data_IF_543487143930
#
_entry.id   IF_543487143930
#
_cell.length_a   1.000
_cell.length_b   1.000
_cell.length_c   1.000
_cell.angle_alpha   90.00
_cell.angle_beta   90.00
_cell.angle_gamma   90.00
#
_symmetry.space_group_name_H-M   'P 1'
#
loop_
_entity.id
_entity.type
_entity.pdbx_description
1 polymer ?
#
# COMPACT_ATOMS: atom_id res chain seq x y z
N UNK A 1 3.00 77.45 30.19
CA UNK A 1 3.34 77.08 28.61
C UNK A 1 4.18 75.94 28.10
N UNK A 2 2.99 75.42 27.58
CA UNK A 2 3.82 73.85 27.07
C UNK A 2 4.36 73.81 25.96
N UNK A 3 5.20 73.68 25.59
CA UNK A 3 6.26 73.67 23.82
C UNK A 3 5.95 71.75 23.62
N UNK A 4 5.54 71.73 22.35
CA UNK A 4 4.88 70.41 21.73
C UNK A 4 6.19 70.54 20.85
N UNK A 5 7.02 69.74 21.07
CA UNK A 5 7.81 69.21 19.36
C UNK A 5 7.00 68.23 19.32
N UNK A 6 7.18 68.55 18.13
CA UNK A 6 6.49 67.16 17.19
C UNK A 6 7.90 66.72 16.88
N UNK A 7 8.01 65.43 16.60
CA UNK A 7 9.34 64.77 16.03
C UNK A 7 8.40 63.99 14.91
N UNK A 8 8.29 64.29 13.36
CA UNK A 8 8.21 63.36 12.41
C UNK A 8 9.44 62.55 12.07
N UNK A 9 9.18 61.07 12.55
CA UNK A 9 9.81 60.06 12.18
C UNK A 9 9.43 59.71 10.69
N UNK A 10 10.70 59.54 10.29
CA UNK A 10 10.32 58.97 8.72
C UNK A 10 10.75 57.24 9.00
N UNK A 11 9.48 56.67 8.73
CA UNK A 11 9.41 55.49 8.54
C UNK A 11 9.59 54.66 7.64
N UNK A 12 10.89 54.16 7.61
CA UNK A 12 11.93 53.75 6.38
C UNK A 12 11.49 51.79 6.27
N UNK A 13 10.05 51.70 5.73
CA UNK A 13 10.06 50.33 5.45
C UNK A 13 11.13 49.56 4.54
N UNK A 14 11.74 48.61 5.13
CA UNK A 14 12.57 47.86 4.68
C UNK A 14 11.68 46.12 4.62
N UNK A 15 11.73 46.22 3.46
CA UNK A 15 11.03 44.95 2.95
C UNK A 15 11.98 43.83 2.65
N UNK A 16 12.33 43.09 3.69
CA UNK A 16 12.67 41.87 4.06
C UNK A 16 11.99 40.57 3.34
N UNK A 17 12.38 40.36 1.73
CA UNK A 17 11.54 39.51 1.62
C UNK A 17 12.72 38.25 1.36
N UNK A 18 11.91 37.67 2.57
CA UNK A 18 11.70 35.74 3.56
C UNK A 18 11.63 35.41 2.31
N UNK A 19 13.14 34.77 1.85
CA UNK A 19 13.14 33.71 0.76
C UNK A 19 12.89 32.77 1.00
N UNK A 20 11.86 32.33 1.01
CA UNK A 20 11.47 30.87 1.41
C UNK A 20 12.20 29.64 0.92
N UNK A 21 13.03 29.38 1.90
CA UNK A 21 14.06 27.86 0.88
C UNK A 21 13.24 27.04 1.65
N UNK A 22 12.70 26.48 0.35
CA UNK A 22 12.33 24.78 0.62
C UNK A 22 13.09 24.04 0.22
N UNK A 23 13.30 23.80 1.66
CA UNK A 23 14.03 23.12 1.81
C UNK A 23 13.12 21.39 1.27
N UNK A 24 13.97 20.76 0.29
CA UNK A 24 13.22 19.66 0.08
C UNK A 24 13.68 18.91 0.75
N UNK A 25 12.88 18.35 2.19
CA UNK A 25 13.25 17.27 2.82
C UNK A 25 13.13 16.00 2.53
N UNK A 26 13.87 15.27 2.65
CA UNK A 26 13.68 14.06 2.37
C UNK A 26 12.81 13.09 2.79
N UNK A 27 11.70 13.16 2.51
CA UNK A 27 10.69 12.38 2.66
C UNK A 27 11.20 10.68 3.24
N UNK A 28 11.27 10.73 4.60
CA UNK A 28 11.79 9.15 5.01
C UNK A 28 10.46 8.45 5.11
N UNK A 29 10.23 7.67 5.46
CA UNK A 29 9.36 6.62 6.00
C UNK A 29 8.84 6.84 7.76
N UNK A 30 7.90 7.45 7.97
CA UNK A 30 7.72 7.37 9.07
C UNK A 30 7.89 6.35 9.73
N UNK A 31 7.68 6.19 11.19
CA UNK A 31 7.65 4.98 12.19
C UNK A 31 6.69 4.24 12.23
N UNK A 32 5.59 4.65 11.45
CA UNK A 32 4.29 4.01 12.03
C UNK A 32 4.10 4.46 10.78
N UNK A 33 4.96 3.92 9.73
CA UNK A 33 4.64 3.89 8.23
C UNK A 33 5.43 2.22 7.77
N UNK A 34 4.84 1.63 6.66
CA UNK A 34 5.45 0.56 6.15
C UNK A 34 5.52 0.39 4.54
N UNK A 35 6.37 0.06 3.74
CA UNK A 35 6.15 0.17 2.35
C UNK A 35 5.20 -1.09 2.18
N UNK A 36 4.59 -0.99 1.05
CA UNK A 36 4.20 -1.85 0.48
C UNK A 36 4.86 -2.91 -0.01
N UNK A 37 5.32 -3.29 -0.83
CA UNK A 37 6.53 -4.17 -0.41
C UNK A 37 7.54 -5.25 0.50
N UNK A 38 7.32 -4.31 1.79
CA UNK A 38 7.33 -5.23 3.22
C UNK A 38 6.53 -5.55 3.71
N UNK A 39 5.40 -5.25 3.64
CA UNK A 39 3.96 -5.85 3.91
C UNK A 39 3.59 -7.03 3.00
N UNK A 40 3.59 -7.14 1.74
CA UNK A 40 3.33 -8.50 0.85
C UNK A 40 4.15 -9.15 1.29
N UNK A 41 3.81 -10.46 1.97
CA UNK A 41 5.19 -11.71 2.35
C UNK A 41 5.60 -11.55 3.72
N UNK A 42 5.06 -10.79 4.24
CA UNK A 42 5.47 -10.92 5.52
C UNK A 42 4.48 -11.71 6.50
N UNK A 43 5.10 -11.76 7.57
CA UNK A 43 4.52 -12.74 8.71
C UNK A 43 3.56 -12.31 9.59
N UNK A 44 2.23 -12.64 10.01
CA UNK A 44 1.47 -11.94 10.94
C UNK A 44 1.35 -12.72 11.95
N UNK A 45 1.49 -12.13 13.17
CA UNK A 45 1.49 -12.92 14.50
C UNK A 45 0.32 -12.20 15.06
N UNK A 46 0.22 -13.61 16.27
CA UNK A 46 -1.05 -13.23 16.93
C UNK A 46 -0.83 -12.30 18.23
N UNK A 47 -1.90 -12.43 19.25
CA UNK A 47 -1.53 -11.78 20.68
C UNK A 47 -0.74 -12.64 21.47
N UNK A 48 -0.19 -14.36 21.48
CA UNK A 48 0.80 -14.84 21.58
C UNK A 48 1.97 -14.67 21.08
N UNK A 49 2.13 -13.92 20.26
CA UNK A 49 3.13 -13.55 19.61
C UNK A 49 3.63 -14.63 18.26
N UNK A 50 2.84 -15.66 18.09
CA UNK A 50 3.00 -17.16 17.16
C UNK A 50 2.42 -16.30 15.47
N UNK A 51 3.63 -17.15 14.84
CA UNK A 51 3.39 -16.80 13.11
C UNK A 51 1.64 -17.88 13.25
N UNK A 52 0.77 -16.90 12.59
CA UNK A 52 -0.57 -17.54 12.16
C UNK A 52 -0.67 -17.46 10.60
N UNK A 53 -0.26 -16.40 10.08
CA UNK A 53 -0.07 -16.46 8.35
C UNK A 53 1.00 -16.05 7.83
N UNK A 54 0.94 -15.10 6.36
CA UNK A 54 1.93 -14.20 5.79
C UNK A 54 0.50 -13.53 4.82
N UNK A 55 0.93 -12.58 4.77
CA UNK A 55 0.14 -11.59 3.90
C UNK A 55 1.19 -11.94 2.59
N UNK A 56 -0.13 -12.26 1.32
CA UNK A 56 -0.46 -12.79 0.24
C UNK A 56 -0.34 -11.68 -0.47
N UNK A 57 -1.66 -11.31 -0.50
CA UNK A 57 -2.05 -9.67 -1.31
C UNK A 57 -2.72 -8.68 -0.23
N UNK A 58 -2.88 -7.38 -0.96
CA UNK A 58 -3.44 -5.98 -0.91
C UNK A 58 -4.82 -6.08 -1.58
N UNK A 59 -5.79 -6.02 -1.30
CA UNK A 59 -7.13 -5.59 -1.88
C UNK A 59 -7.39 -3.90 -2.32
N UNK A 60 -7.37 -3.34 -3.07
CA UNK A 60 -7.64 -1.85 -3.22
C UNK A 60 -9.07 -1.33 -3.19
N UNK A 61 -9.86 -0.66 -2.99
CA UNK A 61 -11.12 -0.21 -2.93
C UNK A 61 -10.85 1.11 -4.37
N UNK A 62 -12.22 0.91 -4.63
CA UNK A 62 -12.30 2.09 -5.79
C UNK A 62 -11.74 3.04 -5.54
N UNK A 63 -11.71 4.12 -4.35
CA UNK A 63 -10.69 5.25 -4.11
C UNK A 63 -9.52 4.92 -3.97
N UNK A 64 -8.98 4.13 -3.84
CA UNK A 64 -7.09 3.06 -4.01
C UNK A 64 -6.58 3.29 -2.61
N UNK A 65 -7.21 2.84 -1.64
CA UNK A 65 -7.32 2.44 -0.10
C UNK A 65 -7.23 1.04 -0.11
N UNK A 66 -6.37 0.21 0.96
CA UNK A 66 -6.14 -0.68 0.63
C UNK A 66 -7.51 -1.01 1.99
N UNK A 67 -7.93 -1.72 1.36
CA UNK A 67 -9.47 -2.36 1.99
C UNK A 67 -9.70 -3.80 2.90
N UNK A 68 -8.88 -4.42 2.05
CA UNK A 68 -8.82 -6.28 2.41
C UNK A 68 -7.43 -6.14 2.02
N UNK A 69 -6.68 -7.33 3.19
CA UNK A 69 -5.74 -7.81 2.84
C UNK A 69 -5.73 -9.60 3.00
N UNK A 70 -5.14 -10.42 2.04
CA UNK A 70 -5.69 -11.56 2.16
C UNK A 70 -4.15 -12.16 2.56
N UNK A 71 -4.37 -12.99 3.11
CA UNK A 71 -3.64 -13.82 3.97
C UNK A 71 -3.49 -14.97 3.78
N UNK A 72 -2.09 -15.52 3.65
CA UNK A 72 -2.45 -16.93 3.74
C UNK A 72 -1.63 -17.69 4.75
N UNK A 73 -2.62 -18.85 5.02
CA UNK A 73 -2.03 -19.77 6.21
C UNK A 73 -2.07 -21.58 5.92
N UNK A 74 -1.17 -22.01 7.23
CA UNK A 74 -1.66 -23.24 6.93
C UNK A 74 -0.58 -23.70 5.55
N UNK A 75 0.80 -22.80 5.14
CA UNK A 75 1.34 -23.40 4.44
C UNK A 75 2.81 -23.59 4.86
N UNK A 76 2.75 -24.82 4.26
CA UNK A 76 4.91 -25.47 4.63
C UNK A 76 5.63 -24.73 3.67
N UNK A 77 6.39 -23.91 3.98
CA UNK A 77 7.86 -23.39 3.09
C UNK A 77 7.16 -23.10 2.13
N UNK A 78 5.77 -21.65 2.17
CA UNK A 78 5.23 -21.15 1.25
C UNK A 78 4.76 -22.39 0.06
N UNK A 79 4.28 -23.13 0.27
CA UNK A 79 4.01 -24.45 -0.64
C UNK A 79 2.32 -24.68 0.06
N UNK A 80 1.24 -24.90 -0.78
CA UNK A 80 -0.54 -25.05 -0.37
C UNK A 80 -0.98 -24.40 1.05
N UNK A 81 -0.58 -23.55 1.09
CA UNK A 81 -1.67 -22.50 2.07
C UNK A 81 -3.10 -21.96 1.22
N UNK A 82 -3.92 -22.23 2.37
CA UNK A 82 -5.30 -21.54 2.44
C UNK A 82 -5.32 -20.19 2.15
N UNK A 83 -5.92 -18.99 1.59
CA UNK A 83 -6.47 -17.99 1.83
C UNK A 83 -7.56 -17.29 2.17
N UNK A 84 -7.36 -16.77 3.12
CA UNK A 84 -8.74 -15.50 3.07
C UNK A 84 -8.04 -14.07 3.44
N UNK A 85 -9.54 -13.33 3.18
CA UNK A 85 -9.38 -11.98 3.05
C UNK A 85 -9.74 -11.46 4.44
N UNK A 86 -9.07 -10.43 5.05
CA UNK A 86 -9.55 -10.00 6.18
C UNK A 86 -9.72 -8.14 5.91
N UNK A 87 -10.14 -7.83 6.60
CA UNK A 87 -10.44 -6.47 6.96
C UNK A 87 -8.95 -5.42 7.19
N UNK A 88 -7.83 -4.42 6.28
CA UNK A 88 -7.12 -3.97 6.98
C UNK A 88 -6.81 -3.24 7.82
N UNK A 89 -8.05 -2.95 8.43
CA UNK A 89 -8.10 -2.16 9.97
C UNK A 89 -7.66 -3.30 10.45
N UNK A 90 -8.07 -4.58 10.37
CA UNK A 90 -8.16 -5.24 11.62
C UNK A 90 -6.60 -5.49 11.74
N UNK A 91 -5.35 -5.25 10.84
CA UNK A 91 -4.11 -5.40 11.32
C UNK A 91 -3.22 -4.65 11.64
N UNK A 92 -2.86 -4.67 12.42
CA UNK A 92 -1.89 -3.31 13.51
C UNK A 92 -0.50 -3.57 12.90
N UNK A 93 0.25 -2.60 12.80
CA UNK A 93 1.81 -2.22 12.84
C UNK A 93 2.41 -2.04 14.05
N UNK A 94 2.88 -3.06 14.78
CA UNK A 94 4.00 -2.67 15.62
C UNK A 94 5.29 -3.38 15.99
N UNK A 95 6.03 -2.06 15.81
CA UNK A 95 7.54 -2.09 16.20
C UNK A 95 8.25 -2.64 14.60
N UNK A 96 7.75 -2.31 13.52
CA UNK A 96 7.94 -3.44 11.72
C UNK A 96 7.47 -4.90 12.15
N UNK A 97 5.95 -5.04 12.88
CA UNK A 97 5.98 -6.22 12.82
C UNK A 97 4.43 -6.33 12.80
N UNK A 98 3.64 -7.08 11.86
CA UNK A 98 2.26 -7.37 11.50
C UNK A 98 1.71 -8.30 12.82
N UNK A 99 0.60 -7.60 13.27
CA UNK A 99 0.00 -8.36 14.56
C UNK A 99 -1.89 -8.53 14.20
N UNK A 100 -2.39 -9.88 14.65
CA UNK A 100 -3.64 -9.99 14.41
C UNK A 100 -4.30 -10.28 15.53
N UNK A 101 -5.28 -9.79 15.71
CA UNK A 101 -6.42 -10.14 17.15
C UNK A 101 -7.16 -11.55 16.61
N UNK A 102 -6.56 -12.51 15.85
CA UNK A 102 -6.86 -13.63 15.44
C UNK A 102 -5.67 -14.81 15.60
N UNK A 103 -6.72 -15.98 15.92
CA UNK A 103 -5.59 -16.78 16.18
C UNK A 103 -5.80 -18.11 14.97
N UNK A 104 -4.76 -18.70 14.64
CA UNK A 104 -4.96 -19.61 13.25
C UNK A 104 -6.12 -20.10 13.11
N UNK A 105 -6.76 -20.84 14.17
CA UNK A 105 -7.88 -21.66 14.29
C UNK A 105 -9.04 -20.73 13.78
N UNK A 106 -9.23 -19.14 14.26
CA UNK A 106 -10.17 -18.33 13.67
C UNK A 106 -9.77 -18.19 12.22
N UNK A 107 -8.36 -17.63 11.98
CA UNK A 107 -8.50 -18.10 10.20
C UNK A 107 -9.17 -18.70 9.81
N UNK A 108 -9.00 -20.52 9.93
CA UNK A 108 -9.38 -21.25 9.45
C UNK A 108 -10.97 -21.55 9.24
N UNK A 109 -11.51 -20.85 10.58
CA UNK A 109 -13.00 -20.57 10.14
C UNK A 109 -13.23 -19.52 9.16
N UNK A 110 -12.71 -18.63 8.78
CA UNK A 110 -13.39 -17.64 7.67
C UNK A 110 -13.07 -18.14 6.58
N UNK A 111 -14.62 -17.85 5.52
CA UNK A 111 -14.57 -18.05 4.07
C UNK A 111 -13.05 -18.02 3.32
N UNK A 112 -12.68 -19.17 2.55
CA UNK A 112 -11.77 -19.55 1.78
C UNK A 112 -11.95 -18.27 0.62
N UNK A 113 -10.40 -17.23 0.60
CA UNK A 113 -10.59 -16.41 -0.31
C UNK A 113 -10.08 -17.43 -1.85
N UNK A 114 -10.73 -16.72 -3.16
CA UNK A 114 -10.17 -17.36 -4.48
C UNK A 114 -9.38 -15.79 -4.32
N UNK A 115 -7.96 -16.00 -5.16
CA UNK A 115 -7.38 -15.27 -5.43
C UNK A 115 -7.57 -15.33 -7.32
N UNK A 116 -8.53 -14.71 -7.51
CA UNK A 116 -8.73 -14.48 -9.28
C UNK A 116 -7.56 -13.59 -9.58
N UNK A 117 -6.94 -13.99 -10.70
CA UNK A 117 -6.34 -12.53 -11.10
C UNK A 117 -7.18 -11.80 -11.97
N UNK A 118 -8.14 -11.19 -11.30
CA UNK A 118 -8.83 -9.80 -12.41
C UNK A 118 -7.46 -9.15 -12.79
N UNK A 119 -6.69 -9.76 -13.88
CA UNK A 119 -5.66 -8.37 -14.49
C UNK A 119 -6.72 -7.82 -14.92
N UNK A 120 -6.67 -6.69 -14.04
CA UNK A 120 -7.29 -5.12 -14.24
C UNK A 120 -6.55 -4.54 -14.92
N UNK A 121 -6.89 -4.67 -16.22
CA UNK A 121 -6.44 -4.25 -18.03
C UNK A 121 -5.16 -3.24 -17.83
N UNK A 122 -4.15 -3.29 -17.25
CA UNK A 122 -2.93 -2.60 -18.06
C UNK A 122 -2.96 -2.57 -19.27
N UNK A 123 -3.87 -1.83 -20.16
CA UNK A 123 -4.12 -1.64 -21.54
C UNK A 123 -3.40 -2.63 -22.16
N UNK A 124 -2.66 -3.48 -22.19
CA UNK A 124 -2.09 -4.65 -23.28
C UNK A 124 -4.00 -4.39 -23.95
N UNK A 125 -3.13 -3.33 -24.91
CA UNK A 125 -3.78 -3.61 -26.45
C UNK A 125 -3.74 -4.96 -27.21
N UNK A 126 -4.28 -6.44 -26.52
CA UNK A 126 -4.71 -6.89 -27.38
C UNK A 126 -4.86 -7.02 -29.10
N UNK A 127 -3.04 -7.30 -29.54
CA UNK A 127 -3.08 -7.07 -30.90
C UNK A 127 -3.45 -8.63 -31.44
N UNK A 128 -4.67 -8.49 -32.34
CA UNK A 128 -5.35 -9.79 -32.61
C UNK A 128 -3.86 -10.08 -33.92
N UNK A 129 -3.70 -11.10 -32.74
CA UNK A 129 -2.51 -11.91 -34.38
C UNK A 129 -3.75 -12.42 -35.07
N UNK A 130 -3.48 -11.29 -36.13
CA UNK A 130 -4.09 -11.87 -37.73
C UNK A 130 -3.36 -13.09 -38.34
N UNK A 131 -2.88 -14.27 -37.70
CA UNK A 131 -2.34 -15.15 -38.33
C UNK A 131 -2.95 -15.86 -39.22
N UNK A 132 -3.87 -15.72 -40.05
CA UNK A 132 -4.37 -16.40 -41.39
C UNK A 132 -3.09 -16.65 -42.16
N UNK A 133 -3.32 -17.63 -41.92
CA UNK A 133 -2.18 -19.05 -42.90
C UNK A 133 -3.42 -19.99 -43.75
N UNK A 134 -3.86 -19.46 -44.34
CA UNK A 134 -4.17 -20.35 -45.18
C UNK A 134 -3.24 -20.89 -46.26
N UNK A 135 -2.41 -21.90 -46.15
CA UNK A 135 -2.02 -22.74 -47.10
C UNK A 135 -2.68 -23.55 -47.52
N UNK A 136 -3.12 -23.02 -49.02
CA UNK A 136 -3.93 -24.42 -49.71
C UNK A 136 -2.61 -24.84 -50.59
N UNK A 137 -2.33 -26.27 -50.38
CA UNK A 137 -1.40 -26.91 -51.06
C UNK A 137 -2.22 -27.22 -52.46
N UNK A 138 -1.27 -27.40 -53.54
CA UNK A 138 -1.75 -27.68 -54.75
C UNK A 138 -2.01 -29.04 -55.01
N UNK A 139 -2.94 -30.25 -55.18
CA UNK A 139 -2.66 -31.39 -55.52
C UNK A 139 -1.95 -31.53 -57.15
N UNK A 140 -1.08 -31.98 -57.73
CA UNK A 140 -0.94 -33.11 -59.00
C UNK A 140 -0.94 -34.07 -58.27
#
# INVERSE_FOLDING_TARGET
MKKIIVTTGLAVLMATSIGSSAFAADTMIQADQMRANKIIGASVYDRQNQDVASVKDLILDKDGRIADVVLSYGSTAGIGGKYVAVPFASLKLNNNRLTLDQTKDQLAALPQYKLEDKTTGSGEGAVPATGGHATGAPKQ
#
